data_IF_231428702264
#
_entry.id   IF_231428702264
#
_cell.length_a   1.000
_cell.length_b   1.000
_cell.length_c   1.000
_cell.angle_alpha   90.00
_cell.angle_beta   90.00
_cell.angle_gamma   90.00
#
_symmetry.space_group_name_H-M   'P 1'
#
loop_
_entity.id
_entity.type
_entity.pdbx_description
1 polymer ?
#
# COMPACT_ATOMS: atom_id res chain seq x y z
N UNK A 1 22.97 -2.10 6.14
CA UNK A 1 22.22 -1.41 4.67
C UNK A 1 22.79 -0.50 3.38
N UNK A 2 22.49 -1.71 3.02
CA UNK A 2 22.36 -1.41 1.10
C UNK A 2 21.04 -0.33 1.34
N UNK A 3 21.38 0.63 -0.26
CA UNK A 3 20.05 1.01 -0.89
C UNK A 3 19.89 1.03 -2.14
N UNK A 4 18.46 1.28 -2.80
CA UNK A 4 18.05 0.96 -3.69
C UNK A 4 17.08 1.72 -4.52
N UNK A 5 16.43 1.43 -5.80
CA UNK A 5 15.55 1.87 -5.96
C UNK A 5 14.09 0.85 -6.63
N UNK A 6 13.35 0.94 -5.60
CA UNK A 6 12.14 0.19 -6.15
C UNK A 6 12.23 -0.17 -7.65
N UNK A 7 12.22 -1.31 -8.04
CA UNK A 7 11.84 -2.04 -9.81
C UNK A 7 9.96 -1.63 -9.91
N UNK A 8 9.51 -2.61 -8.79
CA UNK A 8 8.28 -2.49 -9.11
C UNK A 8 7.64 -2.94 -7.76
N UNK A 9 6.54 -3.01 -7.40
CA UNK A 9 5.63 -3.70 -6.02
C UNK A 9 4.34 -3.66 -6.30
N UNK A 10 3.79 -4.40 -5.68
CA UNK A 10 2.57 -4.95 -5.69
C UNK A 10 2.06 -4.54 -4.69
N UNK A 11 1.05 -4.13 -4.47
CA UNK A 11 0.92 -3.31 -3.16
C UNK A 11 -0.73 -4.86 -2.82
N UNK A 12 -1.07 -5.40 -3.59
CA UNK A 12 -2.43 -6.35 -3.96
C UNK A 12 -1.70 -7.64 -2.83
N UNK A 13 -0.25 -8.12 -3.58
CA UNK A 13 0.11 -9.00 -3.30
C UNK A 13 0.99 -8.67 -2.40
N UNK A 14 1.61 -7.67 -1.74
CA UNK A 14 2.90 -7.54 -0.75
C UNK A 14 4.05 -7.84 -1.02
N UNK A 15 4.23 -8.20 -2.26
CA UNK A 15 5.80 -8.33 -2.88
C UNK A 15 6.02 -7.71 -4.30
N UNK A 16 7.01 -7.45 -4.14
CA UNK A 16 8.08 -6.44 -5.22
C UNK A 16 9.65 -6.84 -5.68
N UNK A 17 10.06 -6.01 -6.21
CA UNK A 17 11.31 -6.41 -6.45
C UNK A 17 12.14 -4.93 -6.06
N UNK A 18 13.41 -4.76 -5.81
CA UNK A 18 14.33 -4.04 -5.95
C UNK A 18 15.66 -3.88 -6.06
N UNK A 19 15.67 -2.84 -7.19
CA UNK A 19 17.11 -2.60 -7.86
C UNK A 19 18.14 -2.30 -6.86
N UNK A 20 19.43 -2.89 -6.40
CA UNK A 20 20.32 -2.29 -5.40
C UNK A 20 21.25 -1.46 -6.59
N UNK A 21 21.52 -0.10 -5.76
CA UNK A 21 22.41 0.63 -6.49
C UNK A 21 23.64 0.22 -7.10
N UNK A 22 24.34 -0.65 -5.86
CA UNK A 22 25.38 -1.72 -6.56
C UNK A 22 25.56 -1.86 -7.68
N UNK A 23 24.06 -2.60 -8.40
CA UNK A 23 24.40 -2.63 -9.58
C UNK A 23 24.31 -4.38 -9.77
N UNK A 24 23.71 -4.60 -9.14
CA UNK A 24 23.34 -5.90 -8.51
C UNK A 24 22.16 -6.59 -9.29
N UNK A 25 22.06 -7.84 -8.56
CA UNK A 25 20.89 -8.88 -9.11
C UNK A 25 19.31 -8.25 -8.54
N UNK A 26 18.49 -8.45 -9.33
CA UNK A 26 17.37 -7.88 -8.81
C UNK A 26 16.93 -8.50 -7.32
N UNK A 27 16.75 -7.77 -6.52
CA UNK A 27 16.73 -8.34 -4.82
C UNK A 27 14.75 -8.44 -4.66
N UNK A 28 14.45 -9.59 -3.75
CA UNK A 28 13.32 -10.11 -3.60
C UNK A 28 12.97 -8.99 -2.45
N UNK A 29 11.72 -8.29 -2.32
CA UNK A 29 11.54 -7.71 -1.07
C UNK A 29 9.68 -8.41 -1.23
N UNK A 30 9.90 -8.38 0.28
CA UNK A 30 7.86 -9.32 0.76
C UNK A 30 7.24 -7.76 1.64
N UNK A 31 6.44 -8.01 2.16
CA UNK A 31 5.83 -7.26 2.80
C UNK A 31 5.97 -7.14 4.41
N UNK A 32 6.29 -8.92 4.24
CA UNK A 32 6.62 -8.77 5.82
C UNK A 32 7.72 -8.41 6.52
N UNK A 33 9.03 -8.00 5.55
CA UNK A 33 9.80 -7.40 5.39
C UNK A 33 10.18 -5.99 5.84
N UNK A 34 8.88 -5.18 5.43
CA UNK A 34 8.90 -3.95 5.32
C UNK A 34 8.74 -3.32 6.95
N UNK A 35 9.61 -2.45 7.68
CA UNK A 35 9.64 -1.89 9.03
C UNK A 35 8.69 -0.43 8.42
N UNK A 36 7.40 -0.64 8.18
CA UNK A 36 6.49 0.71 8.57
C UNK A 36 5.61 0.60 8.81
N UNK A 37 4.46 1.69 9.51
CA UNK A 37 3.73 1.57 10.25
C UNK A 37 2.34 2.00 9.21
N UNK A 38 1.16 0.79 9.36
CA UNK A 38 0.33 1.00 8.37
C UNK A 38 0.68 0.19 7.09
N UNK A 39 0.28 1.01 6.50
CA UNK A 39 -0.05 -0.23 4.78
C UNK A 39 1.49 -0.12 4.14
N UNK A 40 1.85 -0.99 4.17
CA UNK A 40 3.00 -2.12 3.62
C UNK A 40 3.67 -1.81 2.26
N UNK A 41 3.22 -0.16 1.95
CA UNK A 41 3.61 -0.17 0.26
C UNK A 41 4.72 0.24 -0.24
N UNK A 42 4.80 0.36 -1.72
CA UNK A 42 6.46 1.02 -1.71
C UNK A 42 5.91 1.57 -3.68
N UNK A 43 6.41 2.62 -3.47
CA UNK A 43 6.43 2.84 -5.22
C UNK A 43 7.60 2.61 -6.27
N UNK A 44 7.03 2.09 -7.53
CA UNK A 44 8.32 1.99 -8.55
C UNK A 44 9.12 3.48 -8.48
N UNK A 45 10.50 3.34 -9.03
CA UNK A 45 11.19 4.55 -8.90
C UNK A 45 11.63 5.21 -7.25
N UNK A 46 11.12 5.01 -6.29
CA UNK A 46 11.25 5.18 -4.90
C UNK A 46 12.70 4.77 -4.24
N UNK A 47 13.45 5.66 -3.91
CA UNK A 47 14.45 5.12 -3.22
C UNK A 47 14.36 4.68 -1.57
N UNK A 48 15.16 3.42 -1.33
CA UNK A 48 14.96 3.05 -0.57
C UNK A 48 16.19 2.19 0.62
N UNK A 49 15.95 1.86 1.73
CA UNK A 49 16.94 1.57 2.24
C UNK A 49 16.63 -0.35 2.62
N UNK A 50 17.32 -0.89 3.01
CA UNK A 50 17.03 -2.25 3.29
C UNK A 50 18.57 -2.58 3.22
N UNK A 51 18.52 -4.27 4.04
CA UNK A 51 19.51 -4.91 4.34
C UNK A 51 19.32 -6.29 3.05
N UNK A 52 20.17 -6.33 2.68
CA UNK A 52 20.61 -7.77 1.56
C UNK A 52 20.93 -8.99 2.39
N UNK A 53 20.40 -9.66 2.49
CA UNK A 53 20.78 -11.25 2.95
C UNK A 53 20.67 -12.14 1.84
N UNK A 54 22.25 -13.14 1.99
CA UNK A 54 22.10 -14.12 1.01
C UNK A 54 21.52 -14.99 1.60
N UNK A 55 21.09 -16.24 1.17
CA UNK A 55 20.93 -17.28 1.24
C UNK A 55 20.08 -18.70 0.44
N UNK A 56 20.29 -19.45 0.49
CA UNK A 56 20.29 -20.59 -0.12
C UNK A 56 19.29 -20.09 -1.47
N UNK A 57 18.29 -19.86 -1.99
CA UNK A 57 17.62 -19.74 -2.66
C UNK A 57 18.08 -17.95 -3.61
N UNK A 58 18.82 -17.38 -3.18
CA UNK A 58 19.59 -15.85 -3.13
C UNK A 58 19.16 -14.83 -2.79
N UNK A 59 19.42 -13.62 -3.20
CA UNK A 59 19.62 -12.67 -2.14
C UNK A 59 18.28 -11.74 -2.02
N UNK A 60 17.50 -11.77 -0.82
CA UNK A 60 16.74 -11.28 -0.24
C UNK A 60 16.49 -9.80 0.31
N UNK A 61 15.76 -8.73 0.18
CA UNK A 61 15.94 -8.00 1.27
C UNK A 61 14.85 -7.94 2.08
N UNK A 62 15.76 -7.30 3.34
CA UNK A 62 15.11 -7.27 4.80
C UNK A 62 15.45 -5.85 5.31
N UNK A 63 14.23 -5.95 7.01
CA UNK A 63 14.05 -4.59 7.34
C UNK A 63 14.30 -3.18 6.06
N UNK A 64 13.36 -3.42 5.09
CA UNK A 64 13.06 -1.92 4.30
C UNK A 64 12.33 -0.98 5.09
N UNK A 65 13.30 -0.20 4.79
CA UNK A 65 12.73 1.14 5.00
C UNK A 65 12.76 2.22 3.88
N UNK A 66 11.55 2.91 3.63
CA UNK A 66 10.73 3.57 3.20
C UNK A 66 11.77 5.08 3.53
N UNK A 67 12.63 5.32 2.19
CA UNK A 67 12.90 6.73 2.24
C UNK A 67 11.70 7.86 2.04
N UNK A 68 11.35 8.53 2.66
CA UNK A 68 9.46 9.35 2.63
C UNK A 68 9.73 10.60 1.62
N UNK A 69 8.97 10.44 0.46
CA UNK A 69 7.78 11.51 -0.49
C UNK A 69 6.56 10.89 -0.10
N UNK A 70 6.35 10.81 1.16
CA UNK A 70 4.77 10.71 1.44
C UNK A 70 3.52 11.53 0.15
N UNK A 71 3.67 11.79 -1.34
CA UNK A 71 2.19 11.58 -0.98
C UNK A 71 1.55 11.22 -1.02
N UNK A 72 0.83 11.35 0.17
CA UNK A 72 -0.53 10.50 0.65
C UNK A 72 -1.76 9.93 -0.36
N UNK A 73 -1.54 8.58 -0.43
CA UNK A 73 -2.42 8.14 -1.12
C UNK A 73 -3.51 7.51 -0.47
N UNK A 74 -4.18 8.82 0.23
CA UNK A 74 -5.54 8.49 0.57
C UNK A 74 -6.13 7.46 1.24
N UNK A 75 -5.97 6.50 1.98
CA UNK A 75 -6.96 5.73 2.77
C UNK A 75 -8.39 6.59 2.57
N UNK A 76 -8.81 6.25 1.30
CA UNK A 76 -10.17 6.82 1.69
C UNK A 76 -11.05 5.17 2.27
N UNK A 77 -10.92 4.73 3.42
CA UNK A 77 -11.80 3.77 4.19
C UNK A 77 -13.24 5.08 3.84
N UNK A 78 -13.82 4.29 2.91
CA UNK A 78 -15.63 4.48 2.63
C UNK A 78 -16.22 2.78 3.41
N UNK A 79 -15.99 2.33 4.33
CA UNK A 79 -16.42 1.41 5.07
C UNK A 79 -17.19 2.18 5.38
N UNK A 80 -18.72 1.56 5.27
CA UNK A 80 -19.84 1.46 5.56
C UNK A 80 -20.82 2.52 5.35
N UNK A 81 -21.39 3.18 3.98
CA UNK A 81 -22.51 3.94 4.65
C UNK A 81 -23.68 2.78 4.50
N UNK A 82 -23.90 1.99 5.22
CA UNK A 82 -25.24 0.83 5.65
C UNK A 82 -25.51 0.99 7.02
N UNK A 83 -26.45 2.32 7.36
CA UNK A 83 -27.26 2.59 8.52
C UNK A 83 -28.10 3.76 8.59
N UNK A 84 -28.95 3.31 7.84
CA UNK A 84 -30.47 4.04 9.15
C UNK A 84 -30.41 5.59 9.05
N UNK A 85 -31.52 6.03 7.79
CA UNK A 85 -32.15 6.95 8.42
C UNK A 85 -33.37 6.53 7.81
N UNK A 86 -34.24 5.78 8.71
CA UNK A 86 -36.10 5.89 8.21
C UNK A 86 -36.47 7.41 8.51
N UNK A 87 -36.61 8.21 7.21
CA UNK A 87 -37.51 8.90 7.51
C UNK A 87 -38.65 9.23 7.04
N UNK A 88 -39.50 8.38 7.93
CA UNK A 88 -40.75 8.03 7.87
C UNK A 88 -41.28 10.34 7.46
N UNK A 89 -41.40 10.61 6.00
CA UNK A 89 -42.69 11.91 5.93
C UNK A 89 -43.78 11.22 5.33
N UNK A 90 -45.00 12.03 6.48
CA UNK A 90 -46.34 11.08 5.76
C UNK A 90 -46.75 12.41 5.09
N UNK A 91 -46.66 12.43 3.72
CA UNK A 91 -47.79 13.69 2.92
C UNK A 91 -48.48 12.75 1.78
N UNK A 92 -49.41 11.64 2.63
CA UNK A 92 -50.74 11.50 1.92
C UNK A 92 -51.56 13.01 1.82
N UNK A 93 -51.76 14.00 0.71
CA UNK A 93 -52.91 14.60 0.98
C UNK A 93 -53.16 15.34 -0.87
N UNK A 94 -53.60 14.45 -1.74
CA UNK A 94 -54.28 15.31 -2.43
C UNK A 94 -55.38 14.32 -3.08
N UNK A 95 -56.29 13.85 -2.69
CA UNK A 95 -57.42 13.33 -3.05
C UNK A 95 -58.80 14.37 -2.93
N UNK A 96 -59.37 15.35 -3.44
CA UNK A 96 -60.88 15.10 -3.90
C UNK A 96 -60.61 15.85 -4.85
N UNK A 97 -61.85 15.68 -5.85
CA UNK A 97 -62.50 15.75 -6.84
C UNK A 97 -63.87 17.21 -6.51
N UNK A 98 -63.82 17.70 -7.30
CA UNK A 98 -65.07 18.45 -7.55
C UNK A 98 -64.82 19.30 -8.84
#
# INVERSE_FOLDING_TARGET
>A
MATGTVKWFNNAKGYGFILPDDGGEDLFAHYSSIEMDGYKTLKAGQPVSFDTIGGDKGLHATNITANENTNEGTESSNTDSSSALNTIDSDQDHLETA
#
